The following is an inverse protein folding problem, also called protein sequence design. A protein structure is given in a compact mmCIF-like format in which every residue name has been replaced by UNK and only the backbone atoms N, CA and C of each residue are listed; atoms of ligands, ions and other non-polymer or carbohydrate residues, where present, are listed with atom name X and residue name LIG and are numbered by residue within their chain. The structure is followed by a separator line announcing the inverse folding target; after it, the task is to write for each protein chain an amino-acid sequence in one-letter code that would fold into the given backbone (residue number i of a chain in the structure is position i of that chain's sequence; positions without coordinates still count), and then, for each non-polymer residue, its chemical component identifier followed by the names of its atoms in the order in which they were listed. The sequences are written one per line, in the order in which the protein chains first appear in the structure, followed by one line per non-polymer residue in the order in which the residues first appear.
data_IF_818869992581
#
_entry.id   IF_818869992581
#
_cell.length_a   1.000
_cell.length_b   1.000
_cell.length_c   1.000
_cell.angle_alpha   90.00
_cell.angle_beta   90.00
_cell.angle_gamma   90.00
#
_symmetry.space_group_name_H-M   'P 1'
#
loop_
_entity.id
_entity.type
_entity.pdbx_description
1 polymer ?
#
# COMPACT_ATOMS: atom_id res chain seq x y z
N UNK A 1 22.32 2.96 36.91
CA UNK A 1 21.91 1.28 36.24
C UNK A 1 21.35 1.77 35.17
N UNK A 2 21.87 1.71 33.60
CA UNK A 2 21.47 1.84 32.78
C UNK A 2 20.52 0.47 32.28
N UNK A 3 18.78 0.67 32.12
CA UNK A 3 18.08 -0.05 31.99
C UNK A 3 18.16 -0.91 30.28
N UNK A 4 18.43 -2.04 30.13
CA UNK A 4 18.25 -2.63 28.87
C UNK A 4 16.89 -3.15 28.55
N UNK A 5 16.58 -1.80 27.67
CA UNK A 5 15.29 -1.91 26.56
C UNK A 5 15.46 -3.21 25.87
N UNK A 6 14.06 -3.90 25.83
CA UNK A 6 13.97 -4.84 24.26
C UNK A 6 13.37 -4.40 23.53
N UNK A 7 13.23 -4.42 22.60
CA UNK A 7 12.60 -3.94 21.51
C UNK A 7 10.99 -4.79 20.92
N UNK A 8 10.08 -4.23 20.95
CA UNK A 8 9.06 -4.77 20.59
C UNK A 8 8.96 -5.25 18.96
N UNK A 9 8.55 -6.26 18.01
CA UNK A 9 8.77 -7.01 17.16
C UNK A 9 7.69 -6.59 15.83
N UNK A 10 6.46 -6.18 17.01
CA UNK A 10 5.44 -5.55 16.45
C UNK A 10 5.57 -4.39 15.89
N UNK A 11 5.68 -3.08 16.86
CA UNK A 11 5.91 -1.85 16.71
C UNK A 11 7.17 -1.17 17.09
N UNK A 12 8.28 -1.92 17.39
CA UNK A 12 9.32 -0.98 17.49
C UNK A 12 9.13 -0.39 18.67
N UNK A 13 8.50 -0.35 19.51
CA UNK A 13 8.35 0.71 20.52
C UNK A 13 9.59 -0.49 21.85
N UNK A 14 9.94 0.73 22.62
CA UNK A 14 11.04 0.10 23.53
C UNK A 14 10.35 -0.37 24.80
N UNK A 15 10.29 -1.77 25.24
CA UNK A 15 9.73 -2.83 25.99
C UNK A 15 10.41 -2.75 26.98
N UNK A 16 10.30 -2.27 28.38
CA UNK A 16 11.05 -3.08 29.70
C UNK A 16 10.89 -4.66 30.36
N UNK A 17 11.78 -5.06 29.74
CA UNK A 17 12.11 -6.63 29.72
C UNK A 17 11.73 -6.96 31.50
N UNK A 18 12.01 -6.16 32.62
CA UNK A 18 11.57 -6.25 33.88
C UNK A 18 9.87 -6.34 34.34
N UNK A 19 9.43 -5.86 33.16
CA UNK A 19 7.72 -4.99 33.25
C UNK A 19 7.29 -5.39 32.26
N UNK A 20 7.32 -6.16 31.29
CA UNK A 20 6.40 -6.03 30.10
C UNK A 20 5.13 -6.15 30.17
N UNK A 21 4.29 -5.50 29.33
CA UNK A 21 2.75 -5.60 29.34
C UNK A 21 2.27 -6.72 28.64
N UNK A 22 3.22 -7.59 28.11
CA UNK A 22 3.31 -8.75 27.55
C UNK A 22 4.52 -9.86 27.11
N UNK A 23 4.42 -10.82 27.42
CA UNK A 23 5.79 -11.84 27.00
C UNK A 23 5.43 -13.02 26.15
N UNK A 24 5.29 -13.40 25.28
CA UNK A 24 6.17 -14.84 24.64
C UNK A 24 7.11 -15.22 24.14
N UNK A 25 7.07 -16.49 24.52
CA UNK A 25 8.37 -17.13 23.87
C UNK A 25 8.32 -17.99 22.94
N UNK A 26 9.19 -17.76 21.86
CA UNK A 26 8.94 -18.01 20.56
C UNK A 26 10.61 -18.99 19.89
N UNK A 27 10.45 -19.98 19.71
CA UNK A 27 11.59 -20.72 18.97
C UNK A 27 13.09 -20.20 20.03
N UNK A 28 12.61 -20.13 21.51
CA UNK A 28 13.81 -19.96 22.48
C UNK A 28 14.19 -19.06 22.79
N UNK A 29 13.10 -18.12 22.08
CA UNK A 29 13.46 -16.38 22.89
C UNK A 29 12.19 -16.04 23.25
N UNK A 30 12.58 -14.81 24.34
CA UNK A 30 11.68 -14.29 24.88
C UNK A 30 11.13 -12.70 24.36
N UNK A 31 10.12 -12.43 23.64
CA UNK A 31 9.79 -11.30 22.59
C UNK A 31 9.12 -10.63 23.75
N UNK A 32 9.51 -9.29 24.27
CA UNK A 32 8.54 -8.66 25.01
C UNK A 32 7.68 -7.26 24.18
N UNK A 33 6.06 -7.18 24.49
CA UNK A 33 5.69 -6.56 24.00
C UNK A 33 5.14 -5.30 24.97
N UNK A 34 4.92 -4.18 24.18
CA UNK A 34 4.90 -2.72 24.87
C UNK A 34 2.75 -2.97 25.72
N UNK A 35 1.85 -3.77 24.87
CA UNK A 35 0.39 -4.07 25.09
C UNK A 35 -0.01 -5.18 24.87
N UNK A 36 -0.86 -5.86 25.32
CA UNK A 36 -1.58 -6.69 24.65
C UNK A 36 -2.15 -6.92 23.45
N UNK A 37 -2.40 -6.12 22.46
CA UNK A 37 -2.53 -5.79 21.38
C UNK A 37 -1.58 -6.49 20.36
N UNK A 38 -0.16 -5.99 21.41
CA UNK A 38 1.04 -6.23 19.84
C UNK A 38 1.33 -8.22 20.15
N UNK A 39 1.24 -8.42 21.74
CA UNK A 39 0.68 -9.53 22.15
C UNK A 39 0.42 -10.88 21.18
N UNK A 40 -0.92 -10.28 21.13
CA UNK A 40 -1.93 -11.04 20.53
C UNK A 40 -1.39 -11.70 18.57
N UNK A 41 -1.14 -10.05 17.90
CA UNK A 41 -0.60 -10.03 16.35
C UNK A 41 0.54 -10.88 16.56
N UNK A 42 1.50 -11.14 17.51
CA UNK A 42 2.50 -11.78 17.18
C UNK A 42 2.21 -12.92 17.48
N UNK A 43 1.25 -13.00 18.06
CA UNK A 43 0.52 -14.46 18.40
C UNK A 43 0.00 -15.32 16.90
N UNK A 44 -0.76 -14.41 16.61
CA UNK A 44 -1.17 -14.83 15.15
C UNK A 44 -0.76 -15.18 13.95
N UNK A 45 0.72 -14.32 13.96
CA UNK A 45 1.78 -14.63 13.10
C UNK A 45 2.98 -13.87 12.89
N UNK A 46 3.35 -14.83 14.08
CA UNK A 46 5.06 -14.55 14.00
C UNK A 46 6.18 -14.78 13.80
N UNK A 47 6.31 -15.49 12.74
CA UNK A 47 7.32 -15.65 12.01
C UNK A 47 7.37 -14.31 11.02
N UNK A 48 5.97 -13.59 10.30
CA UNK A 48 5.90 -12.08 9.65
C UNK A 48 6.61 -11.38 10.46
N UNK A 49 6.27 -11.21 11.96
CA UNK A 49 6.72 -9.83 12.79
C UNK A 49 8.16 -10.05 12.66
N UNK A 50 9.04 -11.70 13.21
CA UNK A 50 10.24 -11.94 12.95
C UNK A 50 11.11 -11.23 12.16
N UNK A 51 10.31 -11.69 10.40
CA UNK A 51 11.38 -11.77 9.09
C UNK A 51 11.75 -10.22 9.31
N UNK A 52 10.66 -9.19 9.84
CA UNK A 52 11.82 -7.48 9.84
C UNK A 52 11.92 -7.21 10.74
N UNK A 53 12.67 -7.82 12.16
CA UNK A 53 12.43 -7.07 13.44
C UNK A 53 14.76 -6.79 13.55
N UNK A 54 14.90 -6.80 12.37
CA UNK A 54 16.33 -6.49 12.17
C UNK A 54 16.62 -5.50 11.07
N UNK A 55 16.17 -3.93 11.88
CA UNK A 55 16.24 -2.32 11.56
C UNK A 55 15.42 -1.70 10.88
N UNK A 56 15.42 -0.30 11.58
CA UNK A 56 14.90 0.85 10.55
C UNK A 56 13.67 0.57 9.95
N UNK A 57 12.43 0.55 9.98
CA UNK A 57 11.64 1.51 9.39
C UNK A 57 10.15 2.15 9.77
N UNK A 58 10.01 3.01 10.34
CA UNK A 58 8.65 3.74 11.01
C UNK A 58 8.00 3.50 9.94
N UNK A 59 6.81 3.56 9.98
CA UNK A 59 5.70 3.26 8.81
C UNK A 59 5.03 2.34 8.09
N UNK A 60 3.92 1.62 9.01
CA UNK A 60 2.73 1.48 8.00
C UNK A 60 2.30 0.39 6.97
N UNK A 61 1.27 0.13 6.38
CA UNK A 61 1.19 -1.33 5.97
C UNK A 61 1.71 -1.21 4.44
N UNK A 62 2.38 -1.57 4.10
CA UNK A 62 3.08 -1.59 2.48
C UNK A 62 2.26 -3.02 2.09
N UNK A 63 1.85 -3.68 1.31
CA UNK A 63 1.78 -4.18 0.60
C UNK A 63 0.92 -3.99 -0.87
N UNK A 64 1.30 -3.62 -1.53
CA UNK A 64 1.69 -4.41 -2.61
C UNK A 64 2.05 -3.76 -3.80
N UNK A 65 3.32 -4.04 -4.45
CA UNK A 65 3.44 -3.81 -5.75
C UNK A 65 2.72 -3.49 -7.02
N UNK A 66 2.94 -2.09 -8.21
CA UNK A 66 2.33 -2.31 -8.84
C UNK A 66 2.08 -0.32 -9.76
N UNK A 67 3.66 -0.11 -9.87
CA UNK A 67 3.42 0.70 -11.29
C UNK A 67 4.66 1.51 -10.51
N UNK A 68 6.05 1.19 -11.78
CA UNK A 68 6.73 2.00 -12.40
C UNK A 68 6.26 3.29 -12.88
N UNK A 69 5.75 4.36 -11.95
CA UNK A 69 5.04 6.03 -12.55
C UNK A 69 5.14 6.71 -11.70
N UNK A 70 5.31 8.26 -12.09
CA UNK A 70 5.18 9.11 -11.54
C UNK A 70 4.32 9.09 -10.36
N UNK A 71 4.17 9.15 -9.09
CA UNK A 71 3.13 9.78 -8.58
C UNK A 71 2.80 10.92 -7.92
N UNK A 72 1.09 11.68 -8.19
CA UNK A 72 0.99 13.11 -7.66
C UNK A 72 0.09 12.92 -6.69
N UNK A 73 0.21 14.13 -5.56
CA UNK A 73 -0.80 14.62 -4.58
C UNK A 73 -1.96 15.35 -5.69
N UNK A 74 -3.49 15.06 -4.94
CA UNK A 74 -4.23 15.80 -5.45
C UNK A 74 -4.40 17.19 -4.89
N UNK A 75 -3.56 17.40 -3.65
CA UNK A 75 -3.52 19.06 -2.75
C UNK A 75 -2.57 19.65 -3.47
N UNK A 76 -1.43 19.05 -4.13
CA UNK A 76 -0.10 20.13 -4.23
C UNK A 76 0.52 19.26 -5.08
N UNK A 77 -0.21 20.10 -6.62
CA UNK A 77 0.12 19.13 -8.22
C UNK A 77 1.81 19.87 -8.46
N UNK A 78 2.65 20.72 -7.91
CA UNK A 78 3.78 20.09 -7.74
C UNK A 78 5.01 19.37 -6.99
N UNK A 79 4.15 18.22 -6.02
CA UNK A 79 4.78 17.23 -5.54
C UNK A 79 4.39 15.92 -6.36
N UNK A 80 5.99 15.93 -7.52
CA UNK A 80 6.02 14.64 -8.23
C UNK A 80 7.56 13.81 -7.65
N UNK A 81 7.00 12.45 -7.36
CA UNK A 81 7.67 11.26 -6.59
C UNK A 81 7.77 9.72 -7.61
N UNK A 82 8.71 9.31 -7.35
CA UNK A 82 9.07 7.99 -7.94
C UNK A 82 8.25 7.10 -7.19
N UNK A 83 7.41 6.76 -7.36
CA UNK A 83 6.63 5.54 -6.43
C UNK A 83 5.67 5.70 -5.38
N UNK A 84 5.44 4.51 -4.80
CA UNK A 84 4.31 4.95 -3.99
C UNK A 84 4.44 5.62 -2.56
N UNK A 85 3.77 6.34 -1.91
CA UNK A 85 4.43 7.39 -0.69
C UNK A 85 3.12 8.33 -0.71
N UNK A 86 3.60 8.74 1.12
CA UNK A 86 2.99 10.37 1.32
C UNK A 86 3.33 11.51 0.72
N UNK A 87 2.62 12.41 0.86
CA UNK A 87 3.25 13.94 0.42
C UNK A 87 3.77 14.58 1.22
N UNK A 88 5.22 15.24 1.15
CA UNK A 88 5.93 15.75 2.09
C UNK A 88 5.41 16.76 2.67
N UNK A 89 4.61 17.92 1.87
CA UNK A 89 3.54 18.83 1.93
C UNK A 89 3.02 18.79 2.83
N UNK A 90 1.63 17.90 2.46
CA UNK A 90 0.69 17.24 3.39
C UNK A 90 0.02 16.23 4.41
N UNK A 91 1.29 15.52 4.21
CA UNK A 91 1.01 13.70 4.50
C UNK A 91 -0.21 13.11 3.85
N UNK A 92 -0.94 13.50 3.04
CA UNK A 92 -1.53 12.56 2.51
C UNK A 92 -1.21 11.21 1.46
N UNK A 93 -1.39 10.94 0.96
CA UNK A 93 -1.30 9.03 0.02
C UNK A 93 -1.19 9.78 -1.02
N UNK A 94 -0.07 9.59 -2.34
CA UNK A 94 0.05 9.77 -3.11
C UNK A 94 -0.43 9.17 -4.55
N UNK A 95 -0.92 9.68 -5.34
CA UNK A 95 -1.81 8.81 -6.47
C UNK A 95 -1.34 8.43 -7.46
N UNK A 96 -0.67 7.59 -8.44
CA UNK A 96 -0.22 6.86 -9.35
C UNK A 96 -0.36 8.01 -10.28
N UNK A 97 -0.01 8.54 -11.04
CA UNK A 97 -0.35 9.15 -12.14
C UNK A 97 -0.55 7.95 -13.37
N UNK A 98 -1.84 7.58 -13.68
CA UNK A 98 -1.89 6.24 -14.21
C UNK A 98 -1.36 7.17 -15.90
N UNK A 99 -0.54 6.20 -16.40
CA UNK A 99 -0.56 6.17 -18.15
C UNK A 99 -1.57 6.41 -18.47
N UNK A 100 -2.41 7.37 -19.23
CA UNK A 100 -3.48 7.27 -20.04
C UNK A 100 -3.16 6.65 -21.11
N UNK A 101 -3.59 5.01 -21.32
CA UNK A 101 -3.17 4.51 -22.21
C UNK A 101 -4.38 5.23 -23.11
N UNK A 102 -3.45 5.58 -23.98
CA UNK A 102 -4.52 6.16 -24.98
C UNK A 102 -4.99 5.20 -26.13
N UNK A 103 -6.39 4.95 -25.91
CA UNK A 103 -7.06 3.80 -26.84
C UNK A 103 -6.83 3.86 -28.01
N UNK A 104 -5.62 2.72 -28.13
CA UNK A 104 -4.80 2.49 -29.61
C UNK A 104 -6.26 1.61 -30.52
N UNK A 105 -7.26 2.19 -30.30
CA UNK A 105 -8.75 1.78 -31.36
C UNK A 105 -10.14 2.48 -30.53
N UNK A 106 -10.13 3.34 -31.62
CA UNK A 106 -11.29 4.36 -31.10
C UNK A 106 -12.66 3.87 -31.73
N UNK A 107 -13.11 2.74 -31.03
CA UNK A 107 -14.52 2.39 -31.10
C UNK A 107 -15.55 3.00 -31.44
N UNK A 108 -16.45 2.64 -32.60
CA UNK A 108 -17.41 3.60 -33.29
C UNK A 108 -19.07 2.96 -32.45
N UNK A 109 -19.75 2.80 -32.10
CA UNK A 109 -20.67 1.81 -31.45
C UNK A 109 -22.13 3.33 -32.16
N UNK A 110 -23.04 2.23 -32.71
CA UNK A 110 -24.04 2.91 -32.96
C UNK A 110 -25.01 3.13 -31.88
N UNK A 111 -25.18 4.24 -31.74
CA UNK A 111 -26.63 4.92 -30.12
C UNK A 111 -27.96 4.01 -30.52
N UNK A 112 -28.20 3.74 -31.80
CA UNK A 112 -29.92 2.81 -32.21
C UNK A 112 -28.91 1.49 -31.75
N UNK A 113 -28.15 0.38 -31.88
CA UNK A 113 -27.78 -0.74 -31.93
C UNK A 113 -25.98 -0.65 -31.19
N UNK A 114 -26.24 -0.40 -29.61
CA UNK A 114 -24.96 -0.61 -28.81
C UNK A 114 -24.44 -2.00 -29.37
N UNK A 115 -25.33 -3.32 -29.55
CA UNK A 115 -24.02 -4.23 -30.08
C UNK A 115 -23.37 -4.17 -31.70
N UNK A 116 -22.90 -3.12 -31.89
CA UNK A 116 -22.55 -2.61 -33.17
C UNK A 116 -21.53 -1.90 -32.61
N UNK A 117 -20.05 -2.63 -32.98
CA UNK A 117 -18.90 -1.97 -32.44
C UNK A 117 -18.04 -1.82 -33.95
N UNK A 118 -17.20 -0.83 -34.61
CA UNK A 118 -16.70 -0.70 -35.62
C UNK A 118 -15.83 0.28 -35.01
N UNK A 119 -14.37 -0.34 -35.95
CA UNK A 119 -12.84 0.17 -35.98
C UNK A 119 -12.93 1.78 -36.62
N UNK A 120 -14.07 2.21 -37.78
CA UNK A 120 -13.79 3.62 -38.28
C UNK A 120 -15.36 3.93 -38.16
N UNK A 121 -15.18 5.21 -37.95
CA UNK A 121 -16.71 6.02 -38.53
C UNK A 121 -17.60 5.96 -39.64
N UNK A 122 -18.66 5.19 -39.69
CA UNK A 122 -19.43 5.39 -40.70
C UNK A 122 -20.62 4.42 -40.33
N UNK A 123 -21.46 4.84 -41.82
CA UNK A 123 -22.65 3.85 -41.67
C UNK A 123 -23.23 2.65 -41.14
N UNK A 124 -24.08 2.88 -39.71
CA UNK A 124 -24.66 1.45 -39.28
C UNK A 124 -24.93 0.32 -40.32
N UNK A 125 -24.65 -0.76 -40.42
CA UNK A 125 -25.63 -1.72 -41.90
C UNK A 125 -26.62 -2.37 -41.66
N UNK A 126 -27.56 -1.89 -40.32
CA UNK A 126 -28.80 -2.18 -40.06
C UNK A 126 -29.69 -0.88 -40.11
N UNK A 127 -29.03 0.02 -39.95
CA UNK A 127 -30.32 1.22 -39.70
C UNK A 127 -29.38 2.49 -40.66
N UNK A 128 -28.22 2.36 -41.50
CA UNK A 128 -27.79 3.46 -42.29
C UNK A 128 -27.40 4.88 -41.29
N UNK A 129 -26.92 4.74 -40.38
CA UNK A 129 -27.33 6.08 -39.53
C UNK A 129 -25.51 5.66 -39.12
N UNK A 130 -24.71 7.30 -39.20
CA UNK A 130 -23.40 7.79 -38.53
C UNK A 130 -23.19 7.93 -37.53
#
# INVERSE_FOLDING_TARGET
MTKELAKDPVCGMDVDPEAPAGREEFRGQSYFFCSKHCQESFRKDPEAFLKGAGGDRAQGPARTSGAAGLYFCPMDPEVEQEGPGSCPKCGMALQPAQPHIAPTKLEYTCPMHPQIVRDAPGNCPICGMA
#
